data_IF_066955342103
#
_entry.id   IF_066955342103
#
_cell.length_a   1.000
_cell.length_b   1.000
_cell.length_c   1.000
_cell.angle_alpha   90.00
_cell.angle_beta   90.00
_cell.angle_gamma   90.00
#
_symmetry.space_group_name_H-M   'P 1'
#
loop_
_entity.id
_entity.type
_entity.pdbx_description
1 polymer ?
#
# COMPACT_ATOMS: atom_id res chain seq x y z
N UNK A 1 6.81 -9.78 -1.52
CA UNK A 1 5.72 -9.30 -1.63
C UNK A 1 5.74 -8.31 -2.58
N UNK A 2 3.99 -7.67 -4.04
CA UNK A 2 4.31 -6.71 -4.52
C UNK A 2 2.88 -6.40 -4.06
N UNK A 3 2.56 -5.38 -4.03
CA UNK A 3 1.79 -4.90 -3.43
C UNK A 3 1.31 -3.24 -4.24
N UNK A 4 -0.08 -3.98 -5.01
CA UNK A 4 -0.54 -2.80 -6.30
C UNK A 4 -1.90 -2.29 -5.59
N UNK A 5 -1.70 -1.45 -4.47
CA UNK A 5 -2.95 -0.74 -3.87
C UNK A 5 -4.18 -0.27 -4.93
N UNK A 6 -5.08 0.76 -4.33
CA UNK A 6 -5.49 1.66 -4.52
C UNK A 6 -4.81 3.35 -5.19
N UNK A 7 -3.89 3.66 -4.39
CA UNK A 7 -3.41 4.95 -4.37
C UNK A 7 -1.77 4.55 -4.22
N UNK A 8 -0.97 3.64 -3.74
CA UNK A 8 0.41 3.27 -3.49
C UNK A 8 0.64 2.32 -4.12
N UNK A 9 2.16 1.82 -4.44
CA UNK A 9 2.52 0.46 -4.74
C UNK A 9 4.00 0.12 -3.73
N UNK A 10 3.67 -0.86 -3.29
CA UNK A 10 4.65 -1.55 -2.43
C UNK A 10 5.42 -2.45 -2.34
N UNK A 11 6.97 -3.16 -2.60
CA UNK A 11 7.56 -4.07 -2.36
C UNK A 11 8.20 -4.13 -1.34
N UNK A 12 8.32 -5.75 -0.95
CA UNK A 12 8.82 -5.76 0.18
C UNK A 12 9.59 -7.55 -0.46
N UNK A 13 10.57 -7.81 0.22
CA UNK A 13 11.15 -8.82 0.39
C UNK A 13 11.33 -9.79 1.52
N UNK A 14 10.48 -10.77 2.15
CA UNK A 14 9.69 -11.84 2.66
C UNK A 14 10.95 -13.26 3.20
N UNK A 15 11.12 -13.48 4.22
CA UNK A 15 11.54 -14.81 4.91
C UNK A 15 10.58 -15.34 5.80
N UNK A 16 9.99 -16.59 5.35
CA UNK A 16 9.17 -17.38 5.57
C UNK A 16 10.32 -18.00 7.09
N UNK A 17 9.80 -17.95 8.09
CA UNK A 17 9.97 -18.84 10.16
C UNK A 17 8.88 -19.33 10.36
N UNK A 18 9.42 -19.82 11.30
CA UNK A 18 8.45 -21.00 11.86
C UNK A 18 7.81 -20.54 12.11
N UNK A 19 7.39 -19.02 13.09
CA UNK A 19 6.33 -18.50 13.49
C UNK A 19 5.67 -17.22 12.76
N UNK A 20 6.20 -16.93 11.26
CA UNK A 20 5.31 -15.81 10.42
C UNK A 20 6.31 -15.60 9.42
N UNK A 21 6.58 -14.14 9.19
CA UNK A 21 7.52 -13.87 8.30
C UNK A 21 8.56 -12.70 8.31
N UNK A 22 9.42 -12.82 8.08
CA UNK A 22 10.93 -11.72 8.57
C UNK A 22 11.05 -10.90 6.86
N UNK A 23 10.64 -9.56 7.45
CA UNK A 23 11.21 -8.25 6.51
C UNK A 23 12.71 -8.53 5.88
N UNK A 24 13.25 -8.85 5.32
CA UNK A 24 14.78 -9.21 4.51
C UNK A 24 14.52 -7.42 3.77
N UNK A 25 16.16 -6.94 4.13
CA UNK A 25 16.18 -5.52 4.04
C UNK A 25 15.59 -4.12 3.63
N UNK A 26 15.50 -3.45 2.95
CA UNK A 26 14.58 -2.54 2.87
C UNK A 26 13.76 -2.53 1.74
N UNK A 27 12.41 -2.10 2.45
CA UNK A 27 11.31 -2.31 1.59
C UNK A 27 11.03 -1.24 0.70
N UNK A 28 10.60 -0.95 -0.56
CA UNK A 28 10.33 0.18 -1.58
C UNK A 28 9.28 0.42 -1.96
N UNK A 29 9.20 1.69 -2.16
CA UNK A 29 7.30 2.21 -2.34
C UNK A 29 7.36 3.18 -3.16
N UNK A 30 6.14 3.73 -3.89
CA UNK A 30 5.70 4.51 -5.08
C UNK A 30 4.48 5.15 -4.69
N UNK A 31 4.87 6.10 -3.97
CA UNK A 31 4.13 7.05 -3.57
C UNK A 31 2.95 7.56 -5.17
N UNK A 32 1.54 7.62 -5.06
CA UNK A 32 0.96 8.13 -5.84
C UNK A 32 1.15 7.38 -7.10
N UNK A 33 0.69 5.74 -7.01
CA UNK A 33 1.20 4.74 -8.13
C UNK A 33 0.01 3.64 -7.48
N UNK A 34 -1.05 3.67 -8.19
CA UNK A 34 -2.05 2.81 -7.86
C UNK A 34 -3.40 2.97 -8.70
N UNK A 35 -4.52 1.92 -8.44
CA UNK A 35 -5.90 2.14 -8.86
C UNK A 35 -6.62 3.27 -9.30
N UNK A 36 -6.44 4.31 -8.24
CA UNK A 36 -6.67 6.00 -8.50
C UNK A 36 -5.88 6.13 -9.77
N UNK A 37 -4.31 6.21 -10.33
CA UNK A 37 -4.27 6.55 -11.15
C UNK A 37 -4.54 5.97 -12.78
N UNK A 38 -4.58 4.73 -12.82
CA UNK A 38 -5.53 4.07 -13.66
C UNK A 38 -6.47 4.13 -13.51
N UNK A 39 -7.38 5.07 -12.48
CA UNK A 39 -8.88 5.13 -13.32
C UNK A 39 -8.72 6.69 -13.97
N UNK A 40 -8.10 7.55 -13.47
CA UNK A 40 -7.31 8.83 -14.35
C UNK A 40 -7.23 8.62 -15.32
N UNK A 41 -5.84 6.96 -15.68
CA UNK A 41 -6.15 6.68 -17.07
C UNK A 41 -7.53 7.01 -18.54
N UNK A 42 -8.03 5.89 -17.82
CA UNK A 42 -9.09 5.70 -18.24
C UNK A 42 -10.36 6.83 -18.05
N UNK A 43 -10.30 7.52 -17.67
CA UNK A 43 -11.20 8.65 -17.19
C UNK A 43 -10.38 9.75 -18.66
N UNK A 44 -9.22 9.84 -18.69
CA UNK A 44 -8.78 10.62 -20.01
C UNK A 44 -8.91 10.19 -21.49
N UNK A 45 -8.90 8.89 -21.11
CA UNK A 45 -8.85 8.05 -22.68
C UNK A 45 -10.72 8.40 -23.09
N UNK A 46 -11.22 8.40 -21.89
CA UNK A 46 -12.97 8.82 -22.27
C UNK A 46 -12.70 10.07 -22.74
N UNK A 47 -12.51 11.25 -22.04
CA UNK A 47 -12.42 12.40 -22.59
C UNK A 47 -11.61 12.72 -23.81
N UNK A 48 -10.32 12.14 -24.22
CA UNK A 48 -10.10 12.87 -25.14
C UNK A 48 -11.07 11.83 -26.44
N UNK A 49 -11.48 10.82 -26.52
CA UNK A 49 -12.90 10.16 -27.51
C UNK A 49 -14.19 11.07 -27.01
N UNK A 50 -14.35 11.78 -26.67
CA UNK A 50 -15.03 13.04 -26.59
C UNK A 50 -14.88 13.67 -27.20
N UNK A 51 -13.71 14.53 -27.10
CA UNK A 51 -12.84 15.53 -27.90
C UNK A 51 -13.78 16.97 -27.46
N UNK A 52 -13.72 17.94 -28.32
CA UNK A 52 -14.35 18.96 -28.34
C UNK A 52 -15.53 19.72 -27.50
N UNK A 53 -16.58 18.66 -27.74
CA UNK A 53 -18.05 18.63 -27.02
C UNK A 53 -17.74 18.80 -25.50
N UNK A 54 -16.71 17.53 -25.22
CA UNK A 54 -16.43 17.25 -23.26
C UNK A 54 -15.89 18.54 -23.05
N UNK A 55 -15.21 19.24 -23.56
CA UNK A 55 -14.06 20.53 -23.44
C UNK A 55 -15.21 21.97 -23.54
N UNK A 56 -16.44 21.92 -23.85
CA UNK A 56 -17.10 22.87 -23.54
C UNK A 56 -18.02 22.56 -22.53
N UNK A 57 -18.10 21.45 -22.09
CA UNK A 57 -19.32 21.38 -20.87
C UNK A 57 -18.64 22.46 -19.67
N UNK A 58 -19.48 23.17 -19.18
CA UNK A 58 -19.22 24.18 -18.05
C UNK A 58 -19.06 23.46 -16.54
N UNK A 59 -17.55 23.63 -16.10
CA UNK A 59 -17.06 22.88 -15.37
C UNK A 59 -17.86 23.09 -13.77
N UNK A 60 -18.37 24.50 -13.98
CA UNK A 60 -18.89 25.02 -12.88
C UNK A 60 -20.66 24.34 -12.63
N UNK A 61 -21.40 24.27 -13.48
CA UNK A 61 -22.77 23.94 -13.78
C UNK A 61 -22.93 22.26 -12.76
N UNK A 62 -23.42 22.70 -11.82
CA UNK A 62 -23.74 21.13 -10.89
C UNK A 62 -24.62 19.74 -11.43
N UNK A 63 -24.62 19.92 -12.39
CA UNK A 63 -25.33 18.89 -13.09
C UNK A 63 -24.16 18.55 -14.38
N UNK A 64 -23.51 19.19 -14.51
CA UNK A 64 -22.42 18.83 -15.57
C UNK A 64 -21.40 17.88 -14.29
N UNK A 65 -21.02 18.38 -13.19
CA UNK A 65 -20.64 18.23 -11.65
C UNK A 65 -21.22 16.75 -11.76
N UNK A 66 -21.90 16.29 -11.10
CA UNK A 66 -22.79 15.11 -10.81
C UNK A 66 -22.54 14.16 -11.67
N UNK A 67 -22.83 14.72 -13.02
CA UNK A 67 -22.74 13.77 -14.31
C UNK A 67 -21.14 13.07 -14.45
N UNK A 68 -19.81 13.94 -14.37
CA UNK A 68 -18.75 13.57 -14.25
C UNK A 68 -18.62 12.77 -13.33
N UNK A 69 -18.93 13.57 -11.69
CA UNK A 69 -18.92 11.99 -11.16
C UNK A 69 -19.52 10.49 -11.55
N UNK A 70 -20.18 10.84 -11.87
CA UNK A 70 -20.91 9.22 -12.58
C UNK A 70 -19.66 8.53 -13.10
N UNK A 71 -19.78 9.58 -14.47
CA UNK A 71 -18.53 8.75 -15.44
C UNK A 71 -17.28 8.51 -15.00
N UNK A 72 -16.94 8.62 -13.96
CA UNK A 72 -16.11 8.40 -13.25
C UNK A 72 -16.00 7.09 -12.42
N UNK A 73 -17.08 6.66 -11.81
CA UNK A 73 -17.47 6.04 -11.29
C UNK A 73 -17.97 4.41 -12.66
N UNK A 74 -18.15 5.04 -13.49
CA UNK A 74 -18.59 3.85 -14.30
C UNK A 74 -17.06 3.35 -14.81
N UNK A 75 -15.96 4.37 -15.27
CA UNK A 75 -14.69 4.32 -15.72
C UNK A 75 -13.82 3.55 -14.67
N UNK A 76 -14.04 3.60 -13.34
CA UNK A 76 -13.78 2.00 -12.09
C UNK A 76 -14.39 0.97 -12.75
N UNK A 77 -15.41 0.56 -12.99
CA UNK A 77 -16.06 -0.33 -13.22
C UNK A 77 -15.79 -0.93 -14.61
N UNK A 78 -15.38 -0.41 -15.10
CA UNK A 78 -14.89 -0.22 -16.53
C UNK A 78 -13.17 -0.83 -16.56
N UNK A 79 -12.56 -0.31 -15.66
CA UNK A 79 -10.78 -0.81 -15.18
C UNK A 79 -11.16 -1.99 -14.20
N UNK A 80 -12.12 -2.43 -13.73
CA UNK A 80 -12.19 -3.69 -12.71
C UNK A 80 -12.79 -4.59 -14.08
N UNK A 81 -13.56 -4.28 -14.87
CA UNK A 81 -13.73 -5.77 -15.68
C UNK A 81 -12.79 -5.96 -16.23
N UNK A 82 -11.98 -4.65 -17.01
CA UNK A 82 -10.99 -5.24 -17.99
C UNK A 82 -9.53 -6.45 -17.58
N UNK A 83 -9.88 -6.35 -16.30
CA UNK A 83 -9.11 -7.24 -15.35
C UNK A 83 -9.61 -9.18 -15.67
N UNK A 84 -10.77 -9.43 -16.37
CA UNK A 84 -11.49 -10.33 -16.54
C UNK A 84 -11.73 -10.43 -18.04
N UNK A 85 -12.60 -9.38 -18.74
CA UNK A 85 -13.00 -9.54 -19.81
C UNK A 85 -11.84 -8.74 -21.22
N UNK A 86 -11.86 -9.04 -22.09
CA UNK A 86 -10.75 -8.27 -22.82
C UNK A 86 -11.36 -6.60 -23.70
N UNK A 87 -12.52 -6.18 -24.16
CA UNK A 87 -13.03 -4.97 -23.94
C UNK A 87 -14.37 -4.64 -23.14
N UNK A 88 -14.53 -3.52 -22.71
CA UNK A 88 -15.51 -2.73 -21.81
C UNK A 88 -16.45 -1.69 -23.20
N UNK A 89 -17.35 -1.28 -22.85
CA UNK A 89 -18.11 -0.10 -22.93
C UNK A 89 -18.52 0.74 -21.89
N UNK A 90 -18.11 1.75 -21.97
CA UNK A 90 -18.15 2.78 -20.92
C UNK A 90 -19.97 3.84 -21.33
N UNK A 91 -20.25 3.58 -20.55
CA UNK A 91 -21.67 4.80 -21.26
C UNK A 91 -21.27 6.30 -20.91
N UNK A 92 -21.73 6.89 -21.39
CA UNK A 92 -21.55 8.42 -21.41
C UNK A 92 -22.94 9.04 -21.58
N UNK A 93 -23.39 9.35 -19.99
CA UNK A 93 -24.67 10.23 -20.04
C UNK A 93 -23.93 12.06 -19.05
N UNK A 94 -23.89 12.88 -20.05
CA UNK A 94 -23.75 14.12 -20.27
C UNK A 94 -24.62 14.78 -20.32
N UNK A 95 -24.64 16.15 -20.41
CA UNK A 95 -26.16 16.91 -20.46
C UNK A 95 -26.33 17.07 -21.66
N UNK A 96 -25.23 17.29 -22.71
CA UNK A 96 -25.22 17.35 -24.26
C UNK A 96 -24.81 16.28 -24.92
N UNK A 97 -24.41 15.12 -24.19
CA UNK A 97 -23.81 13.75 -24.92
C UNK A 97 -24.50 13.11 -24.14
N UNK A 98 -24.59 11.68 -25.51
CA UNK A 98 -25.16 10.34 -25.06
C UNK A 98 -24.54 9.71 -25.90
N UNK A 99 -23.72 8.98 -25.63
CA UNK A 99 -22.63 8.21 -26.38
C UNK A 99 -21.81 6.19 -25.61
N UNK A 100 -21.59 5.34 -25.67
CA UNK A 100 -20.38 4.83 -25.18
C UNK A 100 -19.30 5.07 -26.05
N UNK A 101 -18.16 4.99 -25.01
CA UNK A 101 -16.65 4.62 -25.55
C UNK A 101 -16.30 3.32 -25.40
N UNK A 102 -15.87 2.78 -26.46
CA UNK A 102 -15.00 1.51 -26.13
C UNK A 102 -13.36 1.42 -25.57
N UNK A 103 -13.38 0.74 -24.55
CA UNK A 103 -12.08 0.36 -24.13
C UNK A 103 -11.76 -0.83 -24.07
N UNK A 104 -10.36 -1.47 -24.72
CA UNK A 104 -9.58 -2.82 -24.73
C UNK A 104 -8.70 -2.68 -23.34
N UNK A 105 -8.51 -4.01 -23.22
CA UNK A 105 -7.38 -4.35 -22.53
C UNK A 105 -6.07 -4.09 -22.94
N UNK A 106 -6.01 -4.13 -24.32
CA UNK A 106 -4.54 -4.29 -24.91
C UNK A 106 -4.66 -2.55 -24.65
N UNK A 107 -5.50 -1.45 -24.73
CA UNK A 107 -5.38 0.14 -24.48
C UNK A 107 -5.13 0.27 -23.34
N UNK A 108 -5.52 -0.24 -22.45
CA UNK A 108 -5.74 -0.30 -20.84
C UNK A 108 -3.82 -0.31 -20.74
N UNK A 109 -3.80 -1.32 -20.97
CA UNK A 109 -2.45 -2.10 -20.63
C UNK A 109 -1.33 -1.37 -21.32
N UNK A 110 -1.38 -0.63 -22.51
CA UNK A 110 -0.53 -0.03 -23.07
C UNK A 110 -0.48 1.57 -22.48
N UNK A 111 -1.57 1.83 -21.53
CA UNK A 111 -1.46 2.95 -21.19
C UNK A 111 -0.94 3.36 -19.67
N UNK A 112 -0.70 1.93 -19.05
CA UNK A 112 0.07 1.78 -17.63
C UNK A 112 1.12 1.30 -17.73
N UNK A 113 1.50 0.31 -18.87
CA UNK A 113 2.74 -0.27 -18.89
C UNK A 113 4.26 0.55 -18.55
N UNK A 114 4.13 1.96 -18.51
CA UNK A 114 5.30 2.87 -18.32
C UNK A 114 5.36 2.54 -16.80
N UNK A 115 4.27 2.73 -15.94
CA UNK A 115 3.94 3.12 -14.84
C UNK A 115 4.53 1.87 -14.03
N UNK A 116 3.63 0.65 -14.65
CA UNK A 116 4.43 -0.79 -14.01
C UNK A 116 5.84 -0.93 -14.56
N UNK A 117 6.79 -0.13 -15.19
CA UNK A 117 7.88 -0.66 -14.88
C UNK A 117 8.63 0.01 -14.17
N UNK A 118 8.10 0.77 -13.53
CA UNK A 118 8.74 2.09 -12.33
C UNK A 118 8.53 0.47 -11.36
N UNK A 119 7.32 0.23 -11.34
CA UNK A 119 7.19 -1.01 -9.89
C UNK A 119 7.98 -2.08 -9.92
N UNK A 120 8.37 -2.50 -11.30
CA UNK A 120 9.48 -3.25 -11.37
C UNK A 120 10.90 -2.77 -10.86
N UNK A 121 11.22 -1.69 -11.25
CA UNK A 121 12.57 -1.03 -10.63
C UNK A 121 12.92 -1.26 -9.30
N UNK A 122 11.66 -0.32 -8.48
CA UNK A 122 11.03 -1.07 -6.82
C UNK A 122 11.21 -2.19 -6.81
N UNK A 123 11.08 -3.12 -7.07
CA UNK A 123 10.92 -4.42 -6.47
C UNK A 123 12.59 -5.32 -6.50
N UNK A 124 13.24 -4.54 -7.59
CA UNK A 124 14.67 -5.05 -8.09
C UNK A 124 15.53 -4.34 -6.80
N UNK A 125 14.98 -2.99 -6.93
CA UNK A 125 15.77 -2.37 -5.35
C UNK A 125 15.58 -2.79 -3.61
N UNK A 126 14.64 -3.62 -3.99
CA UNK A 126 14.02 -4.03 -2.36
C UNK A 126 14.96 -5.66 -2.49
N UNK A 127 15.09 -6.19 -3.35
CA UNK A 127 16.04 -7.60 -4.07
C UNK A 127 17.08 -7.10 -3.90
N UNK A 128 17.58 -6.29 -4.15
CA UNK A 128 19.31 -5.80 -3.83
C UNK A 128 19.54 -5.46 -2.04
N UNK A 129 18.62 -4.78 -1.99
CA UNK A 129 18.73 -4.00 -0.38
C UNK A 129 18.68 -5.70 0.82
N UNK A 130 17.85 -6.54 0.18
CA UNK A 130 18.05 -7.50 1.07
C UNK A 130 18.78 -8.10 0.89
N UNK A 131 19.70 -8.84 -0.52
CA UNK A 131 21.12 -9.37 -0.70
C UNK A 131 20.15 -10.57 -1.42
N UNK A 132 19.31 -10.88 -1.98
CA UNK A 132 18.84 -12.04 -2.68
C UNK A 132 18.71 -11.92 -4.17
N UNK A 133 19.36 -12.59 -4.72
CA UNK A 133 19.11 -13.08 -5.57
C UNK A 133 17.47 -13.07 -6.93
N UNK A 134 17.23 -12.98 -7.99
CA UNK A 134 15.96 -13.28 -8.41
C UNK A 134 15.74 -14.84 -8.50
N UNK A 135 16.92 -15.34 -8.71
CA UNK A 135 16.99 -16.84 -9.01
C UNK A 135 16.55 -17.56 -7.80
N UNK A 136 16.69 -16.79 -6.07
CA UNK A 136 16.31 -17.22 -4.92
C UNK A 136 14.95 -17.35 -4.29
N UNK A 137 13.88 -16.23 -4.82
CA UNK A 137 13.29 -15.49 -5.01
C UNK A 137 12.39 -17.38 -4.98
N UNK A 138 11.55 -17.70 -4.22
CA UNK A 138 10.58 -18.78 -4.79
C UNK A 138 9.23 -18.37 -5.45
N UNK A 139 8.66 -17.49 -4.40
CA UNK A 139 7.11 -17.00 -5.66
C UNK A 139 7.73 -15.10 -5.15
N UNK A 140 6.15 -14.78 -5.88
CA UNK A 140 6.24 -13.73 -5.85
C UNK A 140 4.58 -13.68 -5.59
N UNK A 141 3.78 -12.74 -4.01
CA UNK A 141 2.55 -12.96 -3.85
C UNK A 141 2.18 -11.15 -4.11
N UNK A 142 1.53 -11.22 -5.36
CA UNK A 142 0.59 -10.03 -5.60
C UNK A 142 -0.66 -9.74 -4.77
N UNK A 143 -0.67 -8.61 -4.18
CA UNK A 143 -1.40 -8.35 -3.20
C UNK A 143 -1.78 -6.79 -3.58
N UNK A 144 -3.01 -6.70 -3.33
CA UNK A 144 -3.77 -5.10 -3.36
C UNK A 144 -4.72 -5.24 -5.07
N UNK A 145 -6.08 -4.47 -4.63
CA UNK A 145 -6.97 -4.78 -5.76
C UNK A 145 -5.61 -4.38 -7.25
N UNK A 146 -5.35 -3.68 -7.81
CA UNK A 146 -4.41 -3.53 -8.84
C UNK A 146 -3.96 -4.34 -9.51
N UNK A 147 -3.17 -5.17 -8.48
CA UNK A 147 -2.22 -6.22 -9.09
C UNK A 147 -3.12 -7.64 -9.82
N UNK A 148 -4.85 -7.32 -9.79
CA UNK A 148 -5.83 -8.71 -10.21
C UNK A 148 -4.94 -8.47 -11.86
N UNK A 149 -5.13 -7.12 -12.62
CA UNK A 149 -4.63 -6.38 -13.60
C UNK A 149 -3.63 -7.88 -14.27
N UNK A 150 -4.11 -8.50 -15.42
CA UNK A 150 -3.30 -9.73 -15.79
C UNK A 150 -1.80 -9.32 -16.59
N UNK A 151 -2.00 -7.86 -17.28
CA UNK A 151 0.11 -7.31 -17.06
C UNK A 151 1.16 -7.41 -15.82
N UNK A 152 -0.01 -7.23 -14.17
CA UNK A 152 1.03 -7.16 -13.47
C UNK A 152 1.51 -8.39 -13.51
N UNK A 153 0.78 -9.72 -13.47
CA UNK A 153 1.01 -11.43 -13.41
C UNK A 153 2.03 -11.46 -14.81
N UNK A 154 1.81 -11.15 -15.67
CA UNK A 154 3.09 -10.94 -16.85
C UNK A 154 4.52 -10.51 -16.54
N UNK A 155 4.39 -9.52 -16.02
CA UNK A 155 5.39 -8.56 -16.31
C UNK A 155 6.36 -9.01 -15.12
N UNK A 156 5.43 -9.45 -13.83
CA UNK A 156 6.32 -9.90 -12.35
C UNK A 156 7.13 -11.38 -13.20
N UNK A 157 6.18 -11.91 -13.34
CA UNK A 157 6.55 -13.33 -14.19
C UNK A 157 7.74 -13.66 -14.90
N UNK A 158 7.81 -12.36 -16.06
CA UNK A 158 8.75 -12.33 -17.20
C UNK A 158 10.34 -11.83 -16.66
N UNK A 159 9.90 -10.53 -15.68
CA UNK A 159 11.27 -10.01 -15.15
C UNK A 159 11.98 -11.13 -14.12
N UNK A 160 11.12 -11.64 -13.28
CA UNK A 160 12.12 -12.70 -12.33
C UNK A 160 12.38 -14.09 -12.81
N UNK A 161 11.08 -14.65 -13.57
CA UNK A 161 11.25 -16.16 -13.73
C UNK A 161 10.64 -16.82 -13.18
N UNK A 162 9.51 -16.66 -11.67
CA UNK A 162 9.26 -17.07 -10.81
C UNK A 162 8.35 -17.20 -10.95
N UNK A 163 7.67 -18.16 -10.10
CA UNK A 163 5.57 -18.29 -10.22
C UNK A 163 5.18 -17.33 -9.12
N UNK A 164 3.90 -16.31 -10.08
CA UNK A 164 3.37 -16.02 -9.02
C UNK A 164 2.05 -15.90 -8.88
N UNK A 165 1.79 -16.32 -7.86
CA UNK A 165 0.59 -16.27 -6.89
C UNK A 165 -0.07 -15.00 -6.68
N UNK A 166 -1.53 -15.15 -7.15
CA UNK A 166 -2.17 -13.84 -7.02
C UNK A 166 -3.02 -14.40 -5.82
N UNK A 167 -3.11 -13.37 -4.18
CA UNK A 167 -4.03 -13.77 -3.52
C UNK A 167 -5.55 -14.19 -4.00
N UNK A 168 -6.58 -14.95 -3.34
CA UNK A 168 -7.60 -14.99 -3.63
C UNK A 168 -8.58 -14.11 -3.30
N UNK A 169 -8.42 -12.91 -2.54
CA UNK A 169 -8.99 -11.69 -1.65
C UNK A 169 -8.23 -10.69 -1.54
N UNK A 170 -7.69 -9.84 -2.50
CA UNK A 170 -6.20 -9.18 -2.64
C UNK A 170 -6.89 -7.41 -1.52
N UNK A 171 -7.96 -7.50 -1.93
CA UNK A 171 -9.22 -6.26 -1.58
C UNK A 171 -8.60 -6.39 0.41
N UNK A 172 -9.06 -8.05 0.94
CA UNK A 172 -8.82 -8.10 2.11
C UNK A 172 -7.76 -8.81 3.37
N UNK A 173 -6.61 -9.19 2.19
CA UNK A 173 -5.61 -9.86 2.78
C UNK A 173 -4.89 -8.83 3.89
N UNK A 174 -5.07 -7.65 4.01
CA UNK A 174 -4.11 -6.72 5.39
C UNK A 174 -5.08 -6.80 5.86
N UNK A 175 -6.46 -6.70 5.52
CA UNK A 175 -7.26 -5.91 6.81
C UNK A 175 -7.61 -7.75 7.62
N UNK A 176 -7.76 -8.71 7.48
CA UNK A 176 -7.52 -10.11 7.57
C UNK A 176 -6.08 -10.69 8.43
N UNK A 177 -5.01 -10.21 7.43
CA UNK A 177 -3.74 -10.39 8.20
C UNK A 177 -3.61 -9.42 9.56
N UNK A 178 -3.68 -8.43 9.93
CA UNK A 178 -3.74 -7.40 11.00
C UNK A 178 -4.52 -8.61 12.22
N UNK A 179 -6.05 -8.22 11.58
CA UNK A 179 -6.95 -9.56 12.50
C UNK A 179 -6.64 -10.42 13.16
N UNK A 180 -5.48 -11.00 12.46
CA UNK A 180 -4.67 -12.55 12.91
C UNK A 180 -4.13 -11.86 13.73
N UNK A 181 -2.95 -11.22 13.04
CA UNK A 181 -1.71 -10.63 14.69
C UNK A 181 -2.45 -9.81 15.66
N UNK A 182 -3.54 -9.51 15.93
CA UNK A 182 -3.99 -8.75 16.76
C UNK A 182 -4.99 -9.73 17.83
N UNK A 183 -5.21 -10.90 17.05
CA UNK A 183 -5.60 -12.23 17.60
C UNK A 183 -4.78 -13.36 18.18
N UNK A 184 -3.37 -13.01 18.19
CA UNK A 184 -2.30 -13.44 18.04
C UNK A 184 -1.63 -12.74 19.61
N UNK A 185 -1.85 -13.66 20.93
CA UNK A 185 -1.43 -12.91 22.38
C UNK A 185 -0.12 -12.49 22.18
N UNK A 186 -0.39 -11.40 22.43
CA UNK A 186 1.51 -10.56 22.17
C UNK A 186 1.75 -11.12 23.88
N UNK A 187 3.50 -11.33 24.17
CA UNK A 187 3.44 -11.73 25.19
C UNK A 187 3.92 -10.63 25.59
N UNK A 188 3.52 -10.98 27.27
CA UNK A 188 3.45 -9.30 27.85
C UNK A 188 4.86 -8.65 27.59
N UNK A 189 4.45 -7.17 27.30
CA UNK A 189 5.60 -6.30 27.39
C UNK A 189 6.74 -6.73 28.76
N UNK A 190 7.36 -6.77 28.75
CA UNK A 190 8.75 -7.08 30.13
C UNK A 190 8.78 -5.49 30.72
N UNK A 191 8.70 -5.95 32.14
CA UNK A 191 8.36 -5.54 33.01
C UNK A 191 9.13 -3.76 33.22
N UNK A 192 8.50 -3.14 33.09
CA UNK A 192 9.59 -1.75 33.45
C UNK A 192 10.35 -1.86 34.28
N UNK A 193 12.12 -2.07 34.22
CA UNK A 193 12.66 -1.90 35.09
C UNK A 193 12.61 -1.17 36.70
N UNK A 194 12.89 -1.66 37.92
CA UNK A 194 12.41 -1.51 39.27
C UNK A 194 12.85 0.21 39.14
N UNK A 195 11.74 1.33 39.52
CA UNK A 195 12.08 2.56 40.18
C UNK A 195 13.27 2.68 40.79
N UNK A 196 14.57 3.49 40.57
CA UNK A 196 15.44 3.69 41.14
C UNK A 196 15.04 3.81 43.08
N UNK A 197 15.66 3.20 43.90
CA UNK A 197 15.18 3.52 45.02
C UNK A 197 15.75 5.11 45.46
N UNK A 198 14.76 5.23 46.49
CA UNK A 198 14.73 6.31 46.83
C UNK A 198 16.29 6.78 47.61
N UNK A 199 16.42 7.80 47.79
CA UNK A 199 18.08 8.26 48.42
C UNK A 199 17.73 7.70 50.05
N UNK A 200 18.72 6.90 50.62
CA UNK A 200 18.94 6.23 51.90
C UNK A 200 18.86 8.42 52.66
N UNK A 201 17.53 8.27 53.38
CA UNK A 201 17.95 9.64 54.72
C UNK A 201 18.78 9.39 55.24
N UNK A 202 19.92 10.26 55.29
CA UNK A 202 20.57 10.13 56.40
C UNK A 202 20.10 10.09 57.53
N UNK A 203 20.31 9.29 58.90
CA UNK A 203 19.78 9.35 60.07
C UNK A 203 20.29 10.67 60.43
N UNK A 204 19.81 11.57 61.60
CA UNK A 204 20.29 13.17 62.16
C UNK A 204 21.66 12.10 63.14
N UNK A 205 22.61 13.47 63.52
CA UNK A 205 24.17 12.61 64.48
C UNK A 205 23.09 12.34 65.58
N UNK A 206 23.65 11.84 66.93
CA UNK A 206 23.52 11.58 67.66
C UNK A 206 23.90 12.58 68.69
N UNK A 207 23.11 12.70 69.88
CA UNK A 207 23.18 13.87 70.61
C UNK A 207 24.36 13.91 70.99
N UNK A 208 25.13 15.64 71.54
CA UNK A 208 26.48 15.53 71.64
C UNK A 208 25.91 15.62 73.06
N UNK A 209 27.50 14.48 74.07
CA UNK A 209 27.74 13.94 74.79
C UNK A 209 27.70 15.60 76.06
N UNK A 210 27.26 16.05 77.02
CA UNK A 210 27.46 17.04 77.69
C UNK A 210 28.58 16.84 78.26
N UNK A 211 29.75 18.08 78.80
CA UNK A 211 31.08 17.91 78.97
C UNK A 211 31.03 17.76 80.41
N UNK A 212 31.86 17.08 81.70
CA UNK A 212 32.15 16.74 83.09
C UNK A 212 32.35 18.92 83.24
N UNK A 213 31.50 19.02 84.30
CA UNK A 213 31.82 20.24 85.05
C UNK A 213 32.44 20.06 85.59
N UNK A 214 34.02 21.13 85.53
CA UNK A 214 35.51 21.19 86.19
C UNK A 214 34.79 21.96 87.81
N UNK A 215 35.49 20.53 89.00
CA UNK A 215 35.51 21.21 90.26
C UNK A 215 36.57 21.91 90.48
N UNK A 216 36.02 23.65 90.95
CA UNK A 216 37.14 24.41 91.71
C UNK A 216 37.35 24.15 93.04
N UNK A 217 38.55 24.21 93.33
CA UNK A 217 39.49 24.54 94.39
C UNK A 217 40.46 25.68 94.33
#
# INVERSE_FOLDING_TARGET
>A
MYDLGGGTFDAAVLRKTETGFEILGTPEGIEHLGGIDIDEAVFAHVSAALGAPFAQLDPDDPVVVSAIARLRADCVEAKEALSTDTDCAIPVVLPSIRTEVRLTRTELENKIRPWLADTIGALHRALASAGVEPADVKAVLLVGGSSRIPLVAELVSAELGRPVAVDAHPKHAVALGAALAAATPTAPAPAPPPAPAPPATSAPPPPATPAPRGSTR
#
